data_IF_177568221588
#
_entry.id   IF_177568221588
#
_cell.length_a   1.000
_cell.length_b   1.000
_cell.length_c   1.000
_cell.angle_alpha   90.00
_cell.angle_beta   90.00
_cell.angle_gamma   90.00
#
_symmetry.space_group_name_H-M   'P 1'
#
loop_
_entity.id
_entity.type
_entity.pdbx_description
1 polymer ?
#
# COMPACT_ATOMS: atom_id res chain seq x y z
N UNK A 1 3.13 -10.79 24.28
CA UNK A 1 4.29 -10.33 23.13
C UNK A 1 4.42 -11.52 21.93
N UNK A 2 4.00 -12.70 22.44
CA UNK A 2 3.66 -13.86 21.25
C UNK A 2 2.83 -13.40 20.26
N UNK A 3 1.60 -13.29 20.71
CA UNK A 3 0.62 -12.53 19.80
C UNK A 3 0.71 -11.73 18.86
N UNK A 4 1.38 -10.34 19.15
CA UNK A 4 1.79 -9.45 18.28
C UNK A 4 2.93 -10.08 17.43
N UNK A 5 3.93 -10.76 17.76
CA UNK A 5 5.23 -11.25 16.56
C UNK A 5 4.22 -12.23 15.63
N UNK A 6 3.17 -12.85 16.67
CA UNK A 6 2.11 -13.47 15.01
C UNK A 6 1.84 -13.00 14.38
N UNK A 7 0.99 -11.84 14.81
CA UNK A 7 0.35 -10.82 13.94
C UNK A 7 1.15 -10.07 12.81
N UNK A 8 2.23 -9.70 13.10
CA UNK A 8 3.46 -8.94 12.10
C UNK A 8 3.93 -9.76 10.59
N UNK A 9 4.15 -11.08 10.90
CA UNK A 9 3.99 -11.78 9.78
C UNK A 9 2.68 -11.80 8.88
N UNK A 10 1.57 -11.57 9.48
CA UNK A 10 0.55 -11.39 8.48
C UNK A 10 0.28 -9.75 7.93
N UNK A 11 0.25 -8.91 8.67
CA UNK A 11 0.51 -7.51 8.36
C UNK A 11 1.50 -7.16 7.06
N UNK A 12 0.65 -6.47 6.29
CA UNK A 12 0.86 -6.08 4.95
C UNK A 12 0.48 -4.96 5.02
N UNK A 13 1.38 -3.84 4.22
CA UNK A 13 1.12 -2.50 3.09
C UNK A 13 1.91 -2.66 1.92
N UNK A 14 0.23 -2.03 1.45
CA UNK A 14 0.88 -2.20 -0.63
C UNK A 14 0.45 -0.70 -0.46
N UNK A 15 1.05 -0.30 -1.42
CA UNK A 15 0.60 1.72 -1.81
C UNK A 15 1.11 1.88 -3.11
N UNK A 16 0.41 2.66 -4.25
CA UNK A 16 1.03 3.16 -5.24
C UNK A 16 1.53 4.43 -4.44
N UNK A 17 2.78 4.78 -5.46
CA UNK A 17 3.14 6.07 -5.23
C UNK A 17 3.36 6.53 -6.90
N UNK A 18 3.35 7.99 -6.87
CA UNK A 18 3.31 8.23 -8.17
C UNK A 18 4.61 8.97 -8.54
N UNK A 19 5.51 9.12 -7.89
CA UNK A 19 6.48 9.70 -8.45
C UNK A 19 8.14 9.45 -7.72
N UNK A 20 8.58 8.59 -8.01
CA UNK A 20 10.11 7.09 -7.36
C UNK A 20 11.31 8.26 -7.08
N UNK A 21 11.38 9.52 -7.53
CA UNK A 21 11.93 10.60 -7.00
C UNK A 21 12.41 10.82 -5.77
N UNK A 22 10.97 11.01 -4.56
CA UNK A 22 10.95 11.47 -3.63
C UNK A 22 11.42 9.68 -2.64
N UNK A 23 11.26 8.72 -2.98
CA UNK A 23 11.50 7.45 -2.33
C UNK A 23 13.65 7.20 -2.42
N UNK A 24 14.11 8.08 -4.07
CA UNK A 24 15.57 8.04 -4.60
C UNK A 24 15.95 9.36 -3.68
N UNK A 25 15.24 10.47 -3.34
CA UNK A 25 16.17 11.63 -2.53
C UNK A 25 15.81 11.46 -1.04
N UNK A 26 15.00 10.34 -0.88
CA UNK A 26 14.71 10.13 0.95
C UNK A 26 15.94 8.74 1.32
N UNK A 27 16.90 7.90 -0.02
CA UNK A 27 17.62 6.95 0.34
C UNK A 27 16.81 5.82 0.54
N UNK A 28 15.27 5.80 0.45
CA UNK A 28 14.36 4.54 0.51
C UNK A 28 13.96 3.97 -0.93
N UNK A 29 14.97 4.13 -1.94
CA UNK A 29 14.24 3.51 -3.13
C UNK A 29 15.07 2.49 -3.32
N UNK A 30 14.69 1.15 -3.42
CA UNK A 30 15.11 -0.21 -4.09
C UNK A 30 15.77 -0.41 -4.73
N UNK A 31 17.25 -0.95 -4.18
CA UNK A 31 18.41 -1.07 -5.19
C UNK A 31 17.71 -1.72 -6.76
N UNK A 32 16.73 -2.80 -7.02
CA UNK A 32 16.20 -3.06 -7.91
C UNK A 32 15.57 -2.10 -9.07
N UNK A 33 15.29 -0.89 -8.65
CA UNK A 33 14.64 -0.19 -9.49
C UNK A 33 15.48 1.16 -9.70
N UNK A 34 17.41 1.41 -9.45
CA UNK A 34 18.26 2.38 -9.33
C UNK A 34 18.22 2.60 -11.45
N UNK A 35 17.43 1.88 -12.14
CA UNK A 35 18.25 1.94 -13.44
C UNK A 35 16.94 1.98 -14.40
N UNK A 36 15.78 1.84 -13.95
CA UNK A 36 14.81 2.60 -14.57
C UNK A 36 14.80 4.31 -14.62
N UNK A 37 15.00 4.64 -16.11
CA UNK A 37 14.95 6.18 -16.55
C UNK A 37 13.55 6.59 -16.68
N UNK A 38 13.14 8.15 -16.55
CA UNK A 38 12.04 8.49 -16.25
C UNK A 38 10.70 7.51 -17.25
N UNK A 39 10.16 6.81 -16.10
CA UNK A 39 8.87 6.26 -16.45
C UNK A 39 7.41 6.72 -16.45
N UNK A 40 7.36 7.81 -17.48
CA UNK A 40 6.38 9.04 -18.06
C UNK A 40 4.99 7.94 -18.17
N UNK A 41 3.90 7.91 -16.99
CA UNK A 41 2.83 7.38 -16.62
C UNK A 41 2.79 6.37 -16.08
N UNK A 42 3.80 5.84 -15.60
CA UNK A 42 3.72 4.60 -14.67
C UNK A 42 3.85 4.89 -13.33
N UNK A 43 3.03 4.44 -12.68
CA UNK A 43 2.73 4.23 -10.86
C UNK A 43 3.32 3.12 -10.36
N UNK A 44 4.44 3.00 -9.69
CA UNK A 44 4.93 2.19 -8.30
C UNK A 44 3.87 1.61 -7.97
N UNK A 45 4.12 0.34 -7.58
CA UNK A 45 3.78 -0.26 -6.25
C UNK A 45 4.57 -0.67 -5.33
N UNK A 46 4.59 -0.80 -4.16
CA UNK A 46 5.81 -0.74 -2.83
C UNK A 46 4.25 -1.57 -2.10
N UNK A 47 5.60 -2.28 -1.42
CA UNK A 47 5.69 -2.84 0.03
C UNK A 47 6.52 -3.14 1.16
N UNK A 48 6.58 -3.31 1.99
CA UNK A 48 7.46 -3.93 2.80
C UNK A 48 7.62 -5.13 2.94
N UNK A 49 9.19 -5.27 3.14
CA UNK A 49 9.57 -6.85 3.11
C UNK A 49 10.97 -6.35 4.13
N UNK A 50 10.87 -7.20 5.01
CA UNK A 50 12.14 -6.86 5.88
C UNK A 50 12.11 -6.22 6.60
N UNK A 51 11.63 -5.24 6.69
CA UNK A 51 11.85 -3.73 6.96
C UNK A 51 11.58 -3.08 6.36
N UNK A 52 12.27 -3.18 4.71
CA UNK A 52 12.39 -2.33 3.91
C UNK A 52 11.20 -1.95 2.88
N UNK A 53 11.65 -1.21 2.51
CA UNK A 53 10.63 -0.83 0.97
C UNK A 53 10.93 -1.47 0.23
N UNK A 54 10.06 -2.26 -0.62
CA UNK A 54 10.11 -3.54 -1.97
C UNK A 54 9.27 -2.82 -3.09
N UNK A 55 10.11 -3.68 -4.34
CA UNK A 55 8.48 -3.41 -4.80
C UNK A 55 7.77 -4.24 -5.20
N UNK A 56 6.31 -3.75 -5.22
CA UNK A 56 5.38 -4.87 -5.37
C UNK A 56 4.80 -4.99 -6.77
N UNK A 57 5.51 -4.22 -7.84
CA UNK A 57 4.51 -4.23 -9.28
C UNK A 57 4.73 -2.69 -10.17
N UNK A 58 4.28 -2.80 -10.91
CA UNK A 58 4.23 -1.66 -11.41
C UNK A 58 2.78 -1.42 -12.88
N UNK A 59 1.91 -0.03 -12.55
CA UNK A 59 1.23 0.32 -13.29
C UNK A 59 1.12 1.36 -14.17
N UNK A 60 0.16 1.24 -15.59
CA UNK A 60 0.31 2.46 -16.01
C UNK A 60 -0.77 3.51 -16.09
N UNK A 61 -0.80 4.72 -15.61
CA UNK A 61 -2.04 5.23 -14.92
C UNK A 61 -3.01 5.41 -13.57
N UNK A 62 -3.34 5.93 -13.34
CA UNK A 62 -4.22 5.77 -12.06
C UNK A 62 -5.14 4.70 -11.54
N UNK A 63 -6.12 4.36 -12.77
CA UNK A 63 -7.12 3.61 -12.80
C UNK A 63 -6.01 2.20 -12.56
N UNK A 64 -5.46 1.83 -13.65
CA UNK A 64 -4.36 1.29 -13.30
C UNK A 64 -3.41 0.58 -12.37
N UNK A 65 -3.30 1.86 -10.94
CA UNK A 65 -2.44 1.73 -10.31
C UNK A 65 -3.54 1.16 -8.58
N UNK A 66 -5.10 1.35 -9.14
CA UNK A 66 -5.95 0.82 -8.25
C UNK A 66 -6.26 -0.92 -8.74
N UNK A 67 -6.22 -1.24 -9.98
CA UNK A 67 -6.28 -2.21 -10.28
C UNK A 67 -5.26 -3.39 -9.34
N UNK A 68 -4.16 -2.87 -9.62
CA UNK A 68 -3.10 -3.12 -9.94
C UNK A 68 -2.84 -3.63 -7.80
N UNK A 69 -2.69 -1.93 -7.16
CA UNK A 69 -3.14 -2.49 -5.90
C UNK A 69 -3.99 -3.88 -5.43
N UNK A 70 -5.44 -3.64 -5.46
CA UNK A 70 -6.36 -4.74 -5.54
C UNK A 70 -5.45 -6.28 -5.77
N UNK A 71 -5.38 -6.63 -6.98
CA UNK A 71 -4.85 -7.41 -7.45
C UNK A 71 -3.63 -8.20 -6.16
N UNK A 72 -2.89 -7.02 -5.63
CA UNK A 72 -1.86 -7.22 -5.25
C UNK A 72 -2.38 -8.05 -3.69
N UNK A 73 -3.22 -6.90 -3.20
CA UNK A 73 -3.97 -6.72 -1.70
C UNK A 73 -4.57 -8.92 -1.80
N UNK A 74 -4.91 -9.42 -3.22
CA UNK A 74 -5.53 -10.36 -3.24
C UNK A 74 -4.26 -11.42 -2.98
N UNK A 75 -3.27 -11.17 -3.62
CA UNK A 75 -2.10 -12.01 -3.81
C UNK A 75 -1.55 -12.62 -2.26
N UNK A 76 -1.73 -11.51 -1.33
CA UNK A 76 -1.09 -11.14 -0.21
C UNK A 76 -2.31 -12.18 0.79
N UNK A 77 -3.17 -12.76 0.11
CA UNK A 77 -4.36 -13.25 1.58
C UNK A 77 -5.40 -12.64 1.33
N UNK A 78 -5.90 -11.26 0.93
CA UNK A 78 -6.74 -10.28 1.08
C UNK A 78 -6.97 -10.04 2.83
N UNK A 79 -8.17 -8.95 2.61
CA UNK A 79 -7.96 -8.48 3.72
C UNK A 79 -8.83 -9.18 5.01
N UNK A 80 -8.67 -10.00 6.26
CA UNK A 80 -9.16 -9.71 6.85
C UNK A 80 -10.15 -9.10 7.67
N UNK A 81 -11.46 -9.74 7.47
CA UNK A 81 -12.71 -8.86 8.57
C UNK A 81 -12.23 -8.75 9.50
N UNK A 82 -11.88 -9.46 10.76
CA UNK A 82 -12.01 -9.59 12.07
C UNK A 82 -10.97 -8.39 12.39
N UNK A 83 -10.38 -7.91 11.58
CA UNK A 83 -8.78 -6.95 12.35
C UNK A 83 -9.43 -5.80 11.36
N UNK A 84 -8.47 -4.57 12.05
CA UNK A 84 -8.44 -3.32 11.41
C UNK A 84 -7.41 -3.14 10.11
N UNK A 85 -8.77 -2.86 9.13
CA UNK A 85 -7.09 -2.17 8.00
C UNK A 85 -7.39 -0.74 8.38
N UNK A 86 -6.14 -0.28 7.14
CA UNK A 86 -5.90 1.80 7.27
C UNK A 86 -5.62 2.11 6.05
N UNK A 87 -6.74 2.92 5.46
CA UNK A 87 -6.52 3.01 4.39
C UNK A 87 -5.56 4.86 4.68
N UNK A 88 -4.33 5.14 3.46
CA UNK A 88 -3.72 6.57 3.71
C UNK A 88 -3.27 6.96 2.48
N UNK A 89 -3.58 8.13 2.35
CA UNK A 89 -3.10 9.54 1.33
C UNK A 89 -2.30 10.07 1.58
N UNK A 90 -1.98 11.21 0.96
CA UNK A 90 -0.58 11.94 0.86
C UNK A 90 -1.34 13.46 0.69
N UNK A 91 -2.33 13.77 -0.34
CA UNK A 91 -2.69 14.71 -0.21
C UNK A 91 -4.30 14.97 -0.45
N UNK A 92 -5.21 13.97 -1.13
CA UNK A 92 -6.51 14.23 -1.04
C UNK A 92 -6.97 12.86 -0.49
N UNK A 93 -8.53 12.91 0.66
CA UNK A 93 -8.53 11.55 0.49
C UNK A 93 -9.39 11.19 -0.60
N UNK A 94 -9.56 12.29 -1.55
CA UNK A 94 -10.57 11.25 -2.56
C UNK A 94 -9.55 9.89 -3.58
N UNK A 95 -8.15 9.72 -2.94
CA UNK A 95 -7.01 8.79 -3.53
C UNK A 95 -7.36 7.35 -2.82
N UNK A 96 -8.28 7.57 -1.39
CA UNK A 96 -8.69 6.32 -0.86
C UNK A 96 -10.43 6.08 -1.31
N UNK A 97 -11.12 6.78 -2.13
CA UNK A 97 -12.62 6.45 -2.22
C UNK A 97 -12.16 5.08 -3.32
N UNK A 98 -11.74 4.60 -4.35
CA UNK A 98 -11.90 3.44 -4.70
C UNK A 98 -11.54 2.17 -4.10
N UNK A 99 -10.42 2.28 -3.33
CA UNK A 99 -10.14 1.61 -1.80
C UNK A 99 -11.19 1.34 -0.81
N UNK A 100 -11.88 2.07 -0.61
CA UNK A 100 -13.25 1.75 0.36
C UNK A 100 -14.51 1.63 -0.21
N UNK A 101 -14.71 1.51 -2.07
CA UNK A 101 -15.65 0.88 -2.92
C UNK A 101 -15.40 -0.60 -2.76
N UNK A 102 -14.20 -0.63 -2.90
CA UNK A 102 -13.72 -2.02 -3.43
C UNK A 102 -13.86 -2.78 -2.06
N UNK A 103 -13.29 -2.48 -1.38
CA UNK A 103 -13.46 -3.16 -0.08
C UNK A 103 -14.64 -3.35 0.52
N UNK A 104 -15.50 -2.34 0.82
CA UNK A 104 -16.84 -2.58 1.14
C UNK A 104 -18.24 -3.14 -0.12
N UNK A 105 -18.04 -2.05 -0.70
CA UNK A 105 -19.01 -2.34 -1.87
C UNK A 105 -18.76 -3.52 -2.65
N UNK A 106 -17.58 -4.05 -2.96
CA UNK A 106 -17.43 -4.98 -4.09
C UNK A 106 -17.30 -6.23 -3.23
N UNK A 107 -16.16 -6.46 -1.85
CA UNK A 107 -16.00 -7.38 -0.61
C UNK A 107 -16.90 -7.40 -0.13
N UNK A 108 -17.44 -6.89 0.57
CA UNK A 108 -18.49 -6.55 1.41
C UNK A 108 -17.51 -6.81 2.91
N UNK A 109 -16.35 -6.10 2.64
CA UNK A 109 -15.77 -6.26 4.24
C UNK A 109 -15.79 -4.72 4.99
N UNK A 110 -15.89 -4.93 6.58
CA UNK A 110 -15.66 -3.29 7.30
C UNK A 110 -14.91 -2.03 6.60
N UNK A 111 -15.23 -1.15 6.53
CA UNK A 111 -14.85 0.21 6.01
C UNK A 111 -13.66 0.50 7.03
N UNK A 112 -12.62 0.67 6.19
CA UNK A 112 -10.91 1.06 6.82
C UNK A 112 -11.07 2.38 7.39
N UNK A 113 -10.32 2.33 8.25
CA UNK A 113 -9.75 3.72 8.93
C UNK A 113 -9.00 4.64 7.85
N UNK A 114 -9.54 5.62 7.69
CA UNK A 114 -9.16 6.51 6.55
C UNK A 114 -7.86 7.35 7.50
N UNK A 115 -6.81 7.74 7.05
CA UNK A 115 -5.62 8.57 7.54
C UNK A 115 -4.78 9.60 6.39
N UNK A 116 -4.59 10.65 6.26
CA UNK A 116 -3.74 10.96 5.64
C UNK A 116 -2.86 10.84 6.52
N UNK A 117 -1.72 10.53 5.50
CA UNK A 117 0.23 9.94 5.83
C UNK A 117 0.56 11.21 6.91
N UNK A 118 1.30 10.90 7.46
CA UNK A 118 2.09 11.44 8.13
C UNK A 118 3.38 12.37 7.67
N UNK A 119 3.99 13.51 7.46
CA UNK A 119 4.97 14.42 7.21
C UNK A 119 6.22 13.45 7.12
N UNK A 120 6.75 12.69 8.16
CA UNK A 120 7.87 11.82 7.66
C UNK A 120 7.73 10.74 6.96
N UNK A 121 6.55 10.07 7.00
CA UNK A 121 6.40 9.04 5.45
C UNK A 121 6.18 9.67 4.03
N UNK A 122 5.74 10.55 4.37
CA UNK A 122 4.85 11.46 3.03
C UNK A 122 6.24 12.49 2.41
N UNK A 123 6.81 12.65 3.30
CA UNK A 123 8.55 13.24 2.22
C UNK A 123 9.50 12.08 1.93
N UNK A 124 9.04 10.76 2.05
CA UNK A 124 9.73 9.73 1.23
C UNK A 124 8.54 9.27 0.14
N UNK A 125 7.30 9.16 0.43
CA UNK A 125 6.18 8.82 -0.63
C UNK A 125 5.84 9.69 -1.86
N UNK A 126 6.11 10.44 -1.43
CA UNK A 126 5.70 11.87 -2.42
C UNK A 126 4.15 12.43 -2.46
N UNK A 127 3.83 13.00 -3.14
CA UNK A 127 2.33 13.68 -3.60
C UNK A 127 1.71 13.22 -4.31
N UNK A 128 0.46 12.21 -4.27
CA UNK A 128 -0.38 11.81 -4.80
C UNK A 128 -0.14 10.08 -4.35
N UNK A 129 0.49 9.56 -3.61
CA UNK A 129 0.31 8.53 -2.74
C UNK A 129 -0.57 8.01 -1.74
N UNK A 130 -0.88 6.27 -2.41
CA UNK A 130 -1.98 5.95 -1.37
C UNK A 130 -1.92 5.11 -1.19
N UNK A 131 -2.17 4.24 -0.47
CA UNK A 131 -2.07 2.89 -0.11
C UNK A 131 -2.97 2.15 0.96
N UNK A 132 -2.91 0.80 1.46
CA UNK A 132 -3.76 -0.14 1.85
C UNK A 132 -2.65 -0.83 2.93
N UNK A 133 -3.42 -0.56 4.67
CA UNK A 133 -2.46 -1.12 5.41
C UNK A 133 -3.35 -2.33 6.04
N UNK A 134 -2.92 -3.63 6.02
CA UNK A 134 -4.36 -4.61 6.05
C UNK A 134 -3.78 -6.08 7.20
N UNK A 135 -4.08 -7.31 7.69
CA UNK A 135 -3.84 -8.70 8.32
C UNK A 135 -4.19 -9.22 6.79
N UNK A 136 -3.77 -10.08 6.61
CA UNK A 136 -3.88 -11.35 5.48
C UNK A 136 -4.95 -12.58 6.18
N UNK A 137 -5.96 -13.10 5.46
CA UNK A 137 -6.53 -14.04 5.99
C UNK A 137 -5.67 -15.29 6.87
N UNK A 138 -4.97 -14.88 6.81
CA UNK A 138 -3.83 -16.29 7.68
C UNK A 138 -4.00 -15.88 8.80
N UNK A 139 -4.27 -14.83 9.40
CA UNK A 139 -3.98 -14.16 11.08
C UNK A 139 -5.07 -14.94 11.19
N UNK A 140 -4.58 -15.71 12.28
CA UNK A 140 -5.93 -16.20 12.93
C UNK A 140 -5.49 -15.98 14.83
N UNK A 141 -5.94 -15.48 15.62
CA UNK A 141 -5.53 -15.51 17.10
C UNK A 141 -6.94 -15.27 17.85
N UNK A 142 -6.24 -16.59 19.29
CA UNK A 142 -7.58 -17.64 19.41
C UNK A 142 -7.69 -16.23 20.85
#
# INVERSE_FOLDING_TARGET
>A
AATLEHAKEHLHLVAAIDDLKYLRKGGRLPAAVAVAGGMLGIKPLITIKEGKVAMAGKARGLPGAYVALFKKIEELGGVNPRFPSLAGYTISIREVNPIQTYLVDNLGLPEPLVRQIGCVIGTHAGPGAFGLAFFDNGLVID
#
